data_IF_507027971958
#
_entry.id   IF_507027971958
#
_cell.length_a   1.000
_cell.length_b   1.000
_cell.length_c   1.000
_cell.angle_alpha   90.00
_cell.angle_beta   90.00
_cell.angle_gamma   90.00
#
_symmetry.space_group_name_H-M   'P 1'
#
loop_
_entity.id
_entity.type
_entity.pdbx_description
1 polymer ?
#
# COMPACT_ATOMS: atom_id res chain seq x y z
N UNK A 1 -9.21 13.15 2.52
CA UNK A 1 -10.53 13.23 2.03
C UNK A 1 -10.48 14.89 2.20
N UNK A 2 -10.85 16.00 1.08
CA UNK A 2 -11.64 17.08 0.68
C UNK A 2 -12.85 17.12 2.03
N UNK A 3 -12.74 17.68 3.19
CA UNK A 3 -14.20 17.63 4.29
C UNK A 3 -15.37 18.76 3.22
N UNK A 4 -14.65 19.20 2.49
CA UNK A 4 -15.20 20.72 2.76
C UNK A 4 -15.52 21.91 3.00
N UNK A 5 -16.17 23.05 2.90
CA UNK A 5 -16.04 24.24 4.01
C UNK A 5 -16.81 23.44 4.92
N UNK A 6 -16.22 23.90 6.11
CA UNK A 6 -17.39 23.38 7.47
C UNK A 6 -18.49 24.18 7.84
N UNK A 7 -19.20 23.57 8.24
CA UNK A 7 -20.59 23.59 8.53
C UNK A 7 -20.67 25.14 9.53
N UNK A 8 -19.86 24.68 10.24
CA UNK A 8 -19.76 25.13 11.50
C UNK A 8 -18.76 26.62 11.92
N UNK A 9 -17.93 27.01 10.80
CA UNK A 9 -17.12 27.78 10.85
C UNK A 9 -17.50 29.46 10.25
N UNK A 10 -18.59 29.68 9.79
CA UNK A 10 -19.37 30.61 9.74
C UNK A 10 -20.38 31.69 10.00
N UNK A 11 -20.75 31.14 10.96
CA UNK A 11 -22.01 31.88 11.75
C UNK A 11 -21.23 32.41 12.29
N UNK A 12 -21.16 33.81 12.66
CA UNK A 12 -20.48 35.02 14.06
C UNK A 12 -21.76 34.59 15.15
N UNK A 13 -22.62 34.16 14.73
CA UNK A 13 -23.74 33.61 15.97
C UNK A 13 -23.28 32.12 16.71
N UNK A 14 -22.50 31.44 15.89
CA UNK A 14 -22.26 30.13 16.38
C UNK A 14 -20.88 30.08 16.79
N UNK A 15 -19.94 31.43 16.62
CA UNK A 15 -18.72 32.04 17.07
C UNK A 15 -18.60 32.30 18.59
N UNK A 16 -20.10 33.31 18.81
CA UNK A 16 -20.07 33.66 20.02
C UNK A 16 -20.57 32.49 20.87
N UNK A 17 -21.73 31.97 20.39
CA UNK A 17 -21.93 30.79 21.54
C UNK A 17 -21.05 29.76 21.59
N UNK A 18 -20.49 29.77 21.00
CA UNK A 18 -18.72 28.64 21.25
C UNK A 18 -17.97 29.38 22.44
N UNK A 19 -17.61 30.41 22.29
CA UNK A 19 -16.99 31.15 22.96
C UNK A 19 -17.58 31.42 24.19
N UNK A 20 -18.99 31.53 24.37
CA UNK A 20 -19.39 31.25 25.56
C UNK A 20 -19.71 30.28 26.95
N UNK A 21 -19.78 29.06 25.89
CA UNK A 21 -20.04 28.00 26.42
C UNK A 21 -18.42 27.52 26.93
N UNK A 22 -17.42 28.06 26.43
CA UNK A 22 -16.36 27.78 26.44
C UNK A 22 -15.72 28.46 28.08
N UNK A 23 -16.28 29.54 28.02
CA UNK A 23 -15.71 30.66 28.75
C UNK A 23 -16.93 29.97 30.31
N UNK A 24 -17.94 28.88 29.88
CA UNK A 24 -18.64 28.89 30.84
C UNK A 24 -18.43 27.20 31.64
N UNK A 25 -17.45 27.05 30.81
CA UNK A 25 -16.60 25.50 30.99
C UNK A 25 -17.69 24.07 30.68
N UNK A 26 -18.67 24.23 29.90
CA UNK A 26 -20.11 23.63 29.76
C UNK A 26 -19.51 22.64 28.53
N UNK A 27 -18.47 23.39 28.07
CA UNK A 27 -17.70 22.79 26.40
C UNK A 27 -17.91 21.40 26.30
N UNK A 28 -18.13 20.85 25.56
CA UNK A 28 -17.58 18.91 24.89
C UNK A 28 -16.51 19.03 23.82
N UNK A 29 -16.50 19.93 22.87
CA UNK A 29 -15.98 20.45 21.57
C UNK A 29 -14.95 19.30 21.54
N UNK A 30 -13.13 19.42 22.81
CA UNK A 30 -12.28 18.77 22.05
C UNK A 30 -12.91 17.17 22.28
N UNK A 31 -13.82 16.84 23.01
CA UNK A 31 -14.24 15.68 23.32
C UNK A 31 -14.83 15.23 22.61
N UNK A 32 -15.77 16.50 21.60
CA UNK A 32 -16.42 15.41 20.39
C UNK A 32 -15.86 15.44 18.90
N UNK A 33 -14.70 16.42 19.02
CA UNK A 33 -13.33 16.39 17.89
C UNK A 33 -12.46 15.09 18.54
N UNK A 34 -12.15 14.50 19.26
CA UNK A 34 -11.28 13.64 19.77
C UNK A 34 -12.11 12.62 18.90
N UNK A 35 -13.35 11.83 19.29
CA UNK A 35 -14.35 11.20 18.87
C UNK A 35 -13.88 11.10 17.54
N UNK A 36 -14.12 12.19 16.79
CA UNK A 36 -14.39 12.35 15.53
C UNK A 36 -12.84 11.93 14.59
N UNK A 37 -12.14 12.46 14.85
CA UNK A 37 -10.51 12.48 14.85
C UNK A 37 -10.04 10.53 15.02
N UNK A 38 -10.71 10.08 16.30
CA UNK A 38 -10.23 8.60 16.04
C UNK A 38 -10.98 7.72 15.72
N UNK A 39 -12.57 7.87 14.87
CA UNK A 39 -13.12 7.59 13.69
C UNK A 39 -12.42 7.86 12.32
N UNK A 40 -12.09 8.62 12.13
CA UNK A 40 -11.05 9.35 11.16
C UNK A 40 -10.03 8.09 10.51
N UNK A 41 -9.10 7.54 11.98
CA UNK A 41 -8.16 7.36 11.79
C UNK A 41 -8.51 5.59 11.72
N UNK A 42 -9.53 4.96 12.28
CA UNK A 42 -9.73 3.47 11.98
C UNK A 42 -10.27 3.59 10.68
N UNK A 43 -11.00 4.11 10.09
CA UNK A 43 -11.27 4.70 8.32
C UNK A 43 -10.31 4.58 7.78
N UNK A 44 -9.20 5.20 7.85
CA UNK A 44 -8.21 5.31 7.40
C UNK A 44 -7.34 3.64 7.40
N UNK A 45 -7.28 3.58 8.43
CA UNK A 45 -6.62 2.25 8.82
C UNK A 45 -6.91 0.81 7.91
N UNK A 46 -8.52 1.41 7.75
CA UNK A 46 -9.52 0.25 7.22
C UNK A 46 -8.99 0.04 5.50
N UNK A 47 -8.68 1.63 5.20
CA UNK A 47 -8.67 2.01 3.53
C UNK A 47 -7.20 1.49 3.49
N UNK A 48 -6.23 1.67 4.46
CA UNK A 48 -4.80 1.32 3.82
C UNK A 48 -4.52 -0.37 4.31
N UNK A 49 -5.17 -1.02 5.37
CA UNK A 49 -5.20 -2.55 5.12
C UNK A 49 -5.74 -3.59 3.88
N UNK A 50 -7.22 -2.52 3.27
CA UNK A 50 -7.81 -2.78 1.58
C UNK A 50 -6.73 -3.13 1.21
N UNK A 51 -6.04 -1.30 0.72
CA UNK A 51 -5.30 -1.44 -0.53
C UNK A 51 -3.96 -2.05 -0.40
N UNK A 52 -3.46 -2.39 1.36
CA UNK A 52 -2.22 -3.54 0.95
C UNK A 52 -2.73 -4.48 0.73
N UNK A 53 -3.67 -5.01 1.15
CA UNK A 53 -4.12 -6.96 0.41
C UNK A 53 -4.34 -6.74 -0.73
N UNK A 54 -5.26 -6.09 -1.37
CA UNK A 54 -5.29 -5.92 -2.95
C UNK A 54 -3.92 -5.88 -3.43
N UNK A 55 -2.94 -5.10 -3.49
CA UNK A 55 -1.59 -5.02 -3.91
C UNK A 55 -1.12 -6.73 -3.95
N UNK A 56 -0.62 -7.10 -2.74
CA UNK A 56 -0.52 -8.62 -1.97
C UNK A 56 -1.49 -9.51 -3.10
N UNK A 57 -2.49 -9.07 -3.22
CA UNK A 57 -3.34 -10.06 -3.68
C UNK A 57 -3.19 -10.26 -5.51
N UNK A 58 -2.62 -8.79 -6.14
CA UNK A 58 -2.41 -8.80 -7.55
C UNK A 58 -0.92 -9.11 -7.78
N UNK A 59 0.20 -9.07 -6.72
CA UNK A 59 1.55 -9.20 -6.97
C UNK A 59 1.29 -10.95 -6.86
N UNK A 60 0.79 -11.47 -6.38
CA UNK A 60 0.28 -13.22 -5.94
C UNK A 60 -0.32 -13.66 -7.73
N UNK A 61 -1.23 -12.51 -8.06
CA UNK A 61 -1.70 -13.29 -9.49
C UNK A 61 -0.56 -12.86 -10.85
N UNK A 62 -0.11 -12.15 -10.80
CA UNK A 62 1.13 -11.45 -11.58
C UNK A 62 2.25 -13.10 -11.44
N UNK A 63 2.84 -13.06 -10.07
CA UNK A 63 4.03 -14.16 -9.84
C UNK A 63 2.79 -15.25 -10.77
N UNK A 64 1.85 -16.06 -10.09
CA UNK A 64 1.06 -16.92 -10.68
C UNK A 64 0.77 -16.50 -12.19
N UNK A 65 1.04 -15.55 -13.05
CA UNK A 65 0.56 -15.63 -14.19
C UNK A 65 1.98 -15.67 -15.09
N UNK A 66 3.09 -14.80 -14.66
CA UNK A 66 4.23 -15.16 -15.14
C UNK A 66 4.79 -16.88 -14.89
N UNK A 67 4.53 -17.49 -13.82
CA UNK A 67 5.06 -18.94 -13.82
C UNK A 67 3.69 -20.03 -14.57
N UNK A 68 2.67 -19.39 -14.96
CA UNK A 68 1.63 -19.96 -16.37
C UNK A 68 1.77 -19.87 -17.38
N UNK A 69 1.94 -17.99 -17.53
CA UNK A 69 3.17 -18.12 -18.94
C UNK A 69 3.99 -18.97 -19.32
N UNK A 70 3.45 -20.05 -19.47
CA UNK A 70 4.12 -20.89 -20.53
C UNK A 70 5.10 -20.36 -21.39
N UNK A 71 6.56 -19.82 -20.86
CA UNK A 71 7.64 -20.06 -22.02
C UNK A 71 7.47 -21.08 -23.14
N UNK A 72 7.20 -20.17 -24.10
CA UNK A 72 6.47 -21.32 -25.13
C UNK A 72 7.73 -21.84 -25.35
N UNK A 73 7.96 -23.89 -24.98
CA UNK A 73 8.42 -24.99 -25.05
C UNK A 73 8.60 -24.97 -26.81
N UNK A 74 8.85 -23.83 -27.38
CA UNK A 74 9.15 -23.96 -28.67
C UNK A 74 10.64 -24.73 -28.59
N UNK A 75 11.06 -25.57 -29.80
CA UNK A 75 12.23 -26.32 -29.83
C UNK A 75 13.45 -25.64 -29.55
N UNK A 76 13.36 -24.32 -29.90
CA UNK A 76 14.24 -23.19 -29.99
C UNK A 76 14.48 -22.63 -28.42
N UNK A 77 13.53 -22.27 -27.63
CA UNK A 77 13.67 -21.83 -26.64
C UNK A 77 14.24 -23.18 -25.74
N UNK A 78 13.76 -24.57 -25.68
CA UNK A 78 14.69 -25.57 -25.01
C UNK A 78 15.90 -25.59 -25.58
N UNK A 79 16.16 -25.30 -26.81
CA UNK A 79 17.66 -25.70 -27.22
C UNK A 79 18.40 -24.79 -26.57
N UNK A 80 18.53 -23.38 -26.47
CA UNK A 80 19.06 -22.01 -25.79
C UNK A 80 18.49 -22.30 -24.43
N UNK A 81 18.09 -22.57 -23.58
CA UNK A 81 18.11 -23.37 -22.01
C UNK A 81 19.12 -24.88 -22.18
N UNK A 82 19.28 -25.01 -23.12
CA UNK A 82 20.41 -26.21 -22.78
C UNK A 82 21.55 -25.42 -22.30
N UNK A 83 21.62 -24.55 -24.02
CA UNK A 83 23.09 -24.24 -24.50
C UNK A 83 23.78 -23.28 -22.94
N UNK A 84 22.80 -22.47 -22.54
CA UNK A 84 22.73 -21.29 -21.25
C UNK A 84 23.33 -22.46 -20.06
N UNK A 85 22.56 -23.65 -20.06
CA UNK A 85 22.69 -24.49 -19.01
C UNK A 85 24.55 -25.00 -19.11
N UNK A 86 24.44 -25.54 -20.18
CA UNK A 86 26.38 -25.93 -20.55
C UNK A 86 27.38 -24.84 -20.47
N UNK A 87 27.10 -23.84 -20.92
CA UNK A 87 28.24 -22.80 -20.75
C UNK A 87 27.89 -22.24 -19.24
N UNK A 88 26.78 -22.10 -18.17
CA UNK A 88 27.30 -21.69 -16.77
C UNK A 88 27.87 -23.38 -16.11
N UNK A 89 27.84 -24.11 -16.75
CA UNK A 89 28.64 -25.30 -16.14
C UNK A 89 30.15 -24.77 -16.58
N UNK A 90 30.59 -24.68 -17.86
CA UNK A 90 32.06 -24.49 -17.99
C UNK A 90 32.46 -23.09 -17.57
N UNK A 91 31.59 -21.78 -17.19
CA UNK A 91 32.02 -20.47 -16.22
C UNK A 91 32.35 -20.99 -14.74
N UNK A 92 31.39 -22.21 -14.56
CA UNK A 92 31.82 -22.60 -13.15
C UNK A 92 32.80 -23.21 -12.87
N UNK A 93 33.20 -24.11 -14.09
CA UNK A 93 34.91 -24.49 -14.02
C UNK A 93 35.71 -23.77 -14.34
N UNK A 94 35.83 -22.31 -14.94
CA UNK A 94 36.41 -21.74 -15.37
C UNK A 94 36.51 -21.01 -13.47
N UNK A 95 36.01 -20.88 -13.29
CA UNK A 95 35.95 -19.97 -11.73
C UNK A 95 36.20 -21.26 -10.83
N UNK A 96 36.51 -22.05 -10.92
CA UNK A 96 37.30 -22.62 -9.77
C UNK A 96 38.34 -23.13 -10.36
N UNK A 97 38.73 -23.22 -11.49
CA UNK A 97 40.30 -22.91 -12.14
C UNK A 97 41.00 -21.71 -11.91
N UNK A 98 40.43 -20.64 -12.06
CA UNK A 98 41.18 -18.86 -11.92
C UNK A 98 41.36 -19.15 -10.04
N UNK A 99 40.67 -20.08 -9.29
CA UNK A 99 40.90 -20.02 -7.29
C UNK A 99 41.93 -20.89 -7.43
N UNK A 100 42.77 -21.52 -8.12
CA UNK A 100 43.62 -22.14 -7.18
C UNK A 100 45.17 -22.26 -7.83
#
# INVERSE_FOLDING_TARGET
>A
MDMGPCPKVHSLQLRREYEEAKAKGIDNYDRELEDAIDRLIVECDRKIGRALKCLVDEDAKAAIAISVSKVPQTPEVLELSKRIKEKLKEADQYGIIFLH
#
